data_IF_567130258017
#
_entry.id   IF_567130258017
#
_cell.length_a   1.000
_cell.length_b   1.000
_cell.length_c   1.000
_cell.angle_alpha   90.00
_cell.angle_beta   90.00
_cell.angle_gamma   90.00
#
_symmetry.space_group_name_H-M   'P 1'
#
loop_
_entity.id
_entity.type
_entity.pdbx_description
1 polymer ?
#
# COMPACT_ATOMS: atom_id res chain seq x y z
N UNK A 1 4.14 4.86 40.33
CA UNK A 1 3.72 4.29 41.91
C UNK A 1 2.39 4.91 42.07
N UNK A 2 1.22 4.86 41.10
CA UNK A 2 0.00 4.56 40.98
C UNK A 2 -0.50 3.74 41.88
N UNK A 3 -1.23 3.59 43.34
CA UNK A 3 -1.89 2.91 44.22
C UNK A 3 -3.40 2.11 43.33
N UNK A 4 -3.88 2.87 42.46
CA UNK A 4 -5.28 2.85 42.09
C UNK A 4 -5.37 3.19 40.81
N UNK A 5 -5.39 2.66 39.74
CA UNK A 5 -5.52 2.74 37.84
C UNK A 5 -6.49 1.71 37.04
N UNK A 6 -7.00 2.14 36.48
CA UNK A 6 -7.30 1.27 35.31
C UNK A 6 -6.71 1.88 34.09
N UNK A 7 -6.64 0.39 33.49
CA UNK A 7 -5.72 0.31 32.45
C UNK A 7 -6.50 -0.39 31.02
N UNK A 8 -5.89 0.41 30.15
CA UNK A 8 -7.48 0.12 28.85
C UNK A 8 -5.91 0.38 27.84
N UNK A 9 -6.34 -0.57 27.33
CA UNK A 9 -5.32 -1.03 25.88
C UNK A 9 -6.24 -0.52 24.79
N UNK A 10 -5.70 -0.03 23.61
CA UNK A 10 -6.31 0.12 22.39
C UNK A 10 -5.29 -0.51 21.45
N UNK A 11 -5.78 -1.45 20.49
CA UNK A 11 -4.70 -2.04 19.42
C UNK A 11 -5.56 -2.48 18.37
N UNK A 12 -4.86 -2.57 16.72
CA UNK A 12 -5.58 -3.41 15.60
C UNK A 12 -4.79 -4.33 15.46
N UNK A 13 -4.13 -5.08 16.40
CA UNK A 13 -3.59 -6.07 16.07
C UNK A 13 -3.31 -7.02 17.41
N UNK A 14 -4.69 -7.59 18.25
CA UNK A 14 -3.89 -8.14 19.32
C UNK A 14 -2.67 -9.47 19.47
N UNK A 15 -2.08 -9.39 20.62
CA UNK A 15 -1.49 -10.30 20.57
C UNK A 15 -2.09 -11.98 21.24
N UNK A 16 -2.54 -12.86 20.67
CA UNK A 16 -3.28 -14.09 21.29
C UNK A 16 -1.85 -15.09 21.64
N UNK A 17 -2.17 -15.81 22.04
CA UNK A 17 -1.19 -17.28 22.37
C UNK A 17 -0.13 -17.73 21.06
N UNK A 18 -1.14 -17.55 20.18
CA UNK A 18 -0.60 -18.06 18.74
C UNK A 18 0.07 -17.12 18.10
N UNK A 19 0.51 -16.44 18.03
CA UNK A 19 1.52 -15.12 17.59
C UNK A 19 1.81 -14.41 18.51
N UNK A 20 2.39 -14.76 19.66
CA UNK A 20 2.66 -13.89 20.94
C UNK A 20 4.75 -14.06 20.78
N UNK A 21 5.10 -14.82 19.71
CA UNK A 21 6.36 -15.01 19.74
C UNK A 21 7.00 -15.55 20.62
N UNK A 22 8.20 -15.31 20.84
CA UNK A 22 9.63 -15.36 22.23
C UNK A 22 9.31 -14.28 22.93
N UNK A 23 8.50 -13.73 23.79
CA UNK A 23 8.36 -12.53 24.83
C UNK A 23 9.28 -12.36 25.90
N UNK A 24 9.66 -11.19 25.95
CA UNK A 24 10.84 -10.93 27.00
C UNK A 24 10.83 -11.30 28.23
N UNK A 25 9.20 -11.20 28.82
CA UNK A 25 8.49 -11.30 29.44
C UNK A 25 7.10 -11.88 29.71
N UNK A 26 7.83 -13.63 30.28
CA UNK A 26 6.80 -14.56 30.57
C UNK A 26 5.10 -13.62 30.95
N UNK A 27 4.97 -12.87 32.05
CA UNK A 27 4.30 -12.67 32.55
C UNK A 27 3.17 -12.01 31.40
N UNK A 28 3.41 -11.00 30.07
CA UNK A 28 3.24 -10.22 29.54
C UNK A 28 3.25 -10.49 28.28
N UNK A 29 2.45 -11.99 27.74
CA UNK A 29 2.41 -13.06 26.84
C UNK A 29 1.87 -12.51 25.95
N UNK A 30 0.63 -11.49 26.19
CA UNK A 30 -0.57 -11.77 24.98
C UNK A 30 -1.13 -10.74 25.98
N UNK A 31 -1.81 -9.90 24.77
CA UNK A 31 -2.50 -8.36 25.06
C UNK A 31 -3.69 -9.03 26.57
N UNK A 32 -4.38 -9.80 26.60
CA UNK A 32 -5.59 -9.92 27.21
C UNK A 32 -4.24 -9.94 28.75
N UNK A 33 -3.37 -10.72 28.62
CA UNK A 33 -2.35 -11.15 30.34
C UNK A 33 -1.89 -9.67 30.66
N UNK A 34 -1.91 -8.77 29.87
CA UNK A 34 -1.83 -7.17 29.68
C UNK A 34 -2.65 -6.40 30.16
N UNK A 35 -3.90 -6.14 29.99
CA UNK A 35 -5.12 -5.44 29.68
C UNK A 35 -5.90 -6.54 30.57
N UNK A 36 -6.10 -7.44 30.81
CA UNK A 36 -7.47 -8.30 31.11
C UNK A 36 -8.25 -8.66 29.67
N UNK A 37 -9.57 -8.86 29.93
CA UNK A 37 -10.54 -8.84 29.32
C UNK A 37 -10.85 -7.94 28.00
N UNK A 38 -11.31 -8.68 27.19
CA UNK A 38 -11.30 -7.69 25.80
C UNK A 38 -12.87 -7.18 25.61
N UNK A 39 -12.63 -5.86 26.20
CA UNK A 39 -13.96 -5.05 26.13
C UNK A 39 -14.97 -5.35 24.67
N UNK A 40 -14.23 -4.58 23.41
CA UNK A 40 -14.69 -4.52 22.46
C UNK A 40 -13.70 -4.71 21.43
N UNK A 41 -14.62 -5.01 20.24
CA UNK A 41 -13.68 -5.91 19.30
C UNK A 41 -13.82 -4.96 17.77
N UNK A 42 -13.47 -4.35 16.98
CA UNK A 42 -13.46 -3.76 15.55
C UNK A 42 -12.27 -4.16 14.99
N UNK A 43 -12.72 -4.88 13.75
CA UNK A 43 -11.67 -5.65 13.11
C UNK A 43 -11.40 -4.91 11.69
N UNK A 44 -10.62 -5.62 10.97
CA UNK A 44 -10.30 -4.91 9.89
C UNK A 44 -11.32 -5.02 8.94
N UNK A 45 -12.32 -6.38 8.75
CA UNK A 45 -13.44 -6.66 8.13
C UNK A 45 -14.53 -5.15 8.55
N UNK A 46 -14.82 -5.10 9.91
CA UNK A 46 -15.44 -3.71 10.17
C UNK A 46 -14.90 -2.60 9.71
N UNK A 47 -13.85 -2.12 9.63
CA UNK A 47 -13.13 -1.01 9.33
C UNK A 47 -13.26 -0.78 7.39
N UNK A 48 -13.77 -2.14 6.93
CA UNK A 48 -13.46 -2.05 5.28
C UNK A 48 -15.08 -1.90 5.03
N UNK A 49 -15.55 -2.51 5.68
CA UNK A 49 -17.63 -2.78 5.50
C UNK A 49 -17.99 -1.24 5.96
N UNK A 50 -17.40 -0.33 7.15
CA UNK A 50 -17.90 0.62 7.40
C UNK A 50 -16.79 1.87 6.47
N UNK A 51 -16.28 1.35 5.37
CA UNK A 51 -15.79 2.23 4.18
C UNK A 51 -14.46 3.09 4.98
N UNK A 52 -13.83 3.10 6.09
CA UNK A 52 -12.82 3.83 6.84
C UNK A 52 -11.66 3.31 6.34
N UNK A 53 -11.81 1.95 6.20
CA UNK A 53 -9.84 1.27 4.99
C UNK A 53 -10.37 0.67 4.02
N UNK A 54 -9.77 0.83 2.87
CA UNK A 54 -9.88 -0.08 2.21
C UNK A 54 -9.25 -1.72 1.76
N UNK A 55 -9.78 -2.38 1.13
CA UNK A 55 -9.07 -3.80 1.18
C UNK A 55 -7.49 -3.69 0.55
N UNK A 56 -7.19 -5.09 0.14
CA UNK A 56 -6.01 -4.99 -0.31
C UNK A 56 -5.95 -6.02 -1.65
N UNK A 57 -5.04 -5.95 -2.27
CA UNK A 57 -4.73 -6.69 -3.58
C UNK A 57 -3.55 -7.62 -3.34
N UNK A 58 -3.56 -8.35 -3.38
CA UNK A 58 -1.82 -8.99 -3.25
C UNK A 58 -1.33 -9.87 -4.62
N UNK A 59 -0.35 -9.32 -5.05
CA UNK A 59 0.11 -10.02 -5.95
C UNK A 59 1.33 -10.73 -5.64
N UNK A 60 1.43 -12.16 -5.96
CA UNK A 60 2.74 -13.32 -5.76
C UNK A 60 3.69 -13.46 -6.56
N UNK A 61 4.63 -12.73 -6.80
CA UNK A 61 5.35 -12.66 -8.29
C UNK A 61 7.03 -13.84 -7.96
N UNK A 62 6.85 -14.69 -8.67
CA UNK A 62 7.81 -15.88 -8.44
C UNK A 62 8.99 -15.57 -8.93
N UNK A 63 10.05 -15.74 -8.08
CA UNK A 63 11.36 -15.01 -8.72
C UNK A 63 12.66 -16.26 -8.59
N UNK A 64 11.71 -17.18 -7.99
CA UNK A 64 13.23 -18.51 -7.65
C UNK A 64 11.93 -19.69 -8.37
N UNK A 65 12.57 -20.34 -9.08
CA UNK A 65 11.94 -21.45 -9.51
C UNK A 65 12.74 -22.54 -8.90
N UNK A 66 12.03 -22.33 -7.19
CA UNK A 66 12.09 -23.63 -6.42
C UNK A 66 10.69 -24.46 -6.47
N UNK A 67 11.10 -25.78 -6.77
CA UNK A 67 10.12 -26.93 -6.38
C UNK A 67 8.84 -26.65 -5.09
N UNK A 68 7.81 -26.92 -5.66
CA UNK A 68 6.79 -26.58 -4.63
C UNK A 68 6.49 -26.63 -3.15
N UNK A 69 7.38 -27.38 -2.95
CA UNK A 69 7.67 -28.12 -1.26
C UNK A 69 8.57 -27.96 -0.51
N UNK A 70 9.78 -26.95 -0.88
CA UNK A 70 10.41 -26.20 0.15
C UNK A 70 9.91 -25.67 0.83
N UNK A 71 9.34 -25.66 1.83
CA UNK A 71 8.56 -24.80 3.19
C UNK A 71 9.67 -23.86 3.77
N UNK A 72 9.27 -22.81 3.80
CA UNK A 72 10.47 -22.40 4.57
C UNK A 72 10.78 -22.72 5.64
N UNK A 73 10.61 -23.44 6.60
CA UNK A 73 11.10 -24.30 8.04
C UNK A 73 12.13 -25.03 7.37
N UNK A 74 12.50 -26.00 5.97
CA UNK A 74 13.31 -27.01 5.86
C UNK A 74 14.56 -26.24 5.20
N UNK A 75 14.88 -25.25 5.18
CA UNK A 75 16.15 -24.05 4.73
C UNK A 75 16.53 -23.38 5.88
N UNK A 76 16.46 -24.23 6.59
CA UNK A 76 17.92 -23.57 7.43
C UNK A 76 19.45 -23.68 7.28
N UNK A 77 19.35 -22.97 6.62
CA UNK A 77 21.17 -22.80 6.47
C UNK A 77 21.52 -21.45 5.48
N UNK A 78 22.52 -21.27 5.32
CA UNK A 78 23.34 -20.45 5.23
C UNK A 78 23.39 -20.17 3.57
N UNK A 79 22.68 -21.26 2.63
CA UNK A 79 22.32 -21.27 1.24
C UNK A 79 20.90 -20.37 0.66
N UNK A 80 19.84 -20.18 1.76
CA UNK A 80 18.50 -19.46 1.50
C UNK A 80 19.42 -18.12 1.52
N UNK A 81 19.82 -17.31 2.67
CA UNK A 81 20.48 -15.70 2.32
C UNK A 81 21.18 -15.80 1.15
N UNK A 82 22.11 -16.35 1.01
CA UNK A 82 22.67 -16.50 -0.89
C UNK A 82 21.97 -16.46 -1.61
N UNK A 83 20.97 -17.62 -1.75
CA UNK A 83 19.98 -17.33 -2.91
C UNK A 83 19.01 -16.54 -3.21
N UNK A 84 18.76 -15.43 -1.84
CA UNK A 84 17.64 -14.32 -1.63
C UNK A 84 18.85 -13.06 -1.89
N UNK A 85 19.87 -13.54 -1.52
CA UNK A 85 20.67 -12.22 -1.87
C UNK A 85 21.60 -12.15 -3.78
N UNK A 86 21.11 -13.38 -4.09
CA UNK A 86 21.63 -13.62 -5.61
C UNK A 86 21.52 -12.22 -6.69
N UNK A 87 22.55 -12.07 -7.29
CA UNK A 87 22.53 -10.50 -7.64
C UNK A 87 22.00 -10.67 -9.14
N UNK A 88 21.46 -11.96 -9.71
CA UNK A 88 20.19 -11.76 -10.97
C UNK A 88 19.23 -11.64 -10.24
N UNK A 89 18.84 -12.15 -9.00
CA UNK A 89 17.31 -11.96 -8.29
C UNK A 89 17.11 -10.88 -7.93
N UNK A 90 17.91 -9.66 -7.41
CA UNK A 90 18.24 -8.75 -6.94
C UNK A 90 18.12 -8.07 -8.63
N UNK A 91 18.62 -8.19 -9.50
CA UNK A 91 18.49 -7.87 -10.75
C UNK A 91 16.99 -7.52 -11.26
N UNK A 92 16.44 -8.94 -11.14
CA UNK A 92 14.97 -9.14 -11.65
C UNK A 92 13.99 -8.84 -11.34
N UNK A 93 14.28 -8.78 -10.01
CA UNK A 93 13.21 -7.72 -8.82
C UNK A 93 12.98 -5.92 -8.94
N UNK A 94 14.26 -5.53 -9.24
CA UNK A 94 14.49 -4.05 -9.34
C UNK A 94 13.85 -3.98 -10.80
N UNK A 95 14.02 -5.16 -11.75
CA UNK A 95 13.32 -4.45 -12.98
C UNK A 95 11.86 -4.65 -13.11
N UNK A 96 11.84 -5.95 -12.36
CA UNK A 96 10.03 -5.98 -12.34
C UNK A 96 9.38 -4.53 -11.45
N UNK A 97 10.00 -3.64 -10.34
CA UNK A 97 9.37 -3.36 -9.78
C UNK A 97 9.50 -1.60 -10.66
N UNK A 98 10.62 -1.46 -11.25
CA UNK A 98 10.92 -0.51 -12.26
C UNK A 98 9.87 -0.37 -13.50
N UNK A 99 9.13 -1.39 -14.12
CA UNK A 99 8.50 -1.87 -15.17
C UNK A 99 7.20 -1.72 -14.45
N UNK A 100 6.58 -1.81 -13.49
CA UNK A 100 5.88 -2.02 -13.53
C UNK A 100 5.02 -0.73 -12.10
N UNK A 101 6.43 -0.04 -11.69
CA UNK A 101 5.82 0.97 -10.82
C UNK A 101 4.44 2.14 -11.29
N UNK A 102 4.63 2.26 -12.51
CA UNK A 102 3.32 3.66 -12.61
C UNK A 102 2.08 2.63 -12.74
N UNK A 103 1.96 1.63 -13.10
CA UNK A 103 0.84 0.65 -13.17
C UNK A 103 0.23 0.51 -11.93
N UNK A 104 1.25 -0.10 -10.84
CA UNK A 104 0.98 -0.67 -9.42
C UNK A 104 0.79 0.88 -8.77
N UNK A 105 1.16 1.93 -9.05
CA UNK A 105 1.21 3.54 -8.01
C UNK A 105 0.15 4.56 -8.72
N UNK A 106 -0.10 4.18 -10.05
CA UNK A 106 -1.50 4.71 -10.94
C UNK A 106 -0.35 6.09 -11.14
N UNK A 107 0.92 5.71 -11.72
CA UNK A 107 1.88 7.02 -11.90
C UNK A 107 1.39 7.29 -13.31
N UNK A 108 1.17 8.63 -14.03
CA UNK A 108 0.99 9.10 -15.27
C UNK A 108 -0.51 8.89 -15.65
N UNK A 109 -1.32 8.09 -14.90
CA UNK A 109 -2.45 7.72 -15.44
C UNK A 109 -3.59 8.40 -14.59
N UNK A 110 -3.55 8.69 -13.10
CA UNK A 110 -4.59 9.68 -12.18
C UNK A 110 -3.77 10.71 -11.57
N UNK A 111 -4.58 11.48 -12.33
CA UNK A 111 -4.26 12.79 -11.62
C UNK A 111 -5.10 13.37 -10.25
N UNK A 112 -4.90 14.27 -8.87
CA UNK A 112 -5.59 14.74 -7.99
C UNK A 112 -4.90 15.80 -7.27
N UNK A 113 -5.76 16.77 -6.51
CA UNK A 113 -5.32 17.73 -6.14
C UNK A 113 -5.12 17.67 -4.41
N UNK A 114 -4.02 17.77 -4.25
CA UNK A 114 -3.54 17.65 -2.95
C UNK A 114 -3.52 18.75 -2.45
N UNK A 115 -3.22 18.74 -0.92
CA UNK A 115 -2.21 19.95 -0.06
C UNK A 115 -0.94 19.62 0.03
N UNK A 116 -0.28 20.13 -0.64
CA UNK A 116 1.36 19.77 0.00
C UNK A 116 2.34 20.82 1.01
N UNK A 117 3.02 20.11 1.59
CA UNK A 117 3.56 21.10 2.12
C UNK A 117 5.07 21.61 1.82
N UNK A 118 5.68 22.99 1.25
CA UNK A 118 6.10 23.31 0.51
C UNK A 118 7.76 24.04 1.29
N UNK A 119 7.72 23.60 2.91
CA UNK A 119 8.34 24.19 3.94
C UNK A 119 8.95 22.90 4.60
N UNK A 120 9.57 21.78 4.07
CA UNK A 120 9.30 20.36 4.88
C UNK A 120 10.95 20.37 5.72
N UNK A 121 12.39 20.84 5.06
CA UNK A 121 13.29 20.80 5.28
C UNK A 121 13.41 21.72 6.59
N UNK A 122 12.39 22.62 6.75
CA UNK A 122 12.49 23.89 8.20
C UNK A 122 11.47 22.88 8.67
N UNK A 123 10.23 22.75 8.77
CA UNK A 123 9.66 21.83 9.60
C UNK A 123 10.34 20.46 10.19
N UNK A 124 10.65 19.70 9.34
CA UNK A 124 12.10 18.66 9.79
C UNK A 124 12.91 19.43 10.23
N UNK A 125 13.52 20.26 10.77
CA UNK A 125 14.85 20.85 11.10
C UNK A 125 14.53 21.22 12.40
N UNK A 126 12.92 22.21 12.66
CA UNK A 126 12.85 22.80 13.39
C UNK A 126 11.43 22.17 14.67
N UNK A 127 11.92 22.71 16.10
CA UNK A 127 10.58 22.41 16.73
C UNK A 127 9.40 23.11 16.59
N UNK A 128 8.53 22.12 17.09
CA UNK A 128 7.24 22.23 15.77
C UNK A 128 6.50 23.15 16.56
N UNK A 129 6.96 23.87 17.69
CA UNK A 129 6.32 25.04 17.82
C UNK A 129 7.11 26.28 17.53
N UNK A 130 7.87 26.41 16.88
CA UNK A 130 8.73 27.32 16.30
C UNK A 130 8.48 27.58 14.98
N UNK A 131 7.67 26.86 14.04
CA UNK A 131 7.57 26.74 12.93
C UNK A 131 6.47 26.71 12.36
N UNK A 132 5.92 27.40 11.21
CA UNK A 132 4.45 26.77 10.44
C UNK A 132 4.37 25.77 9.70
N UNK A 133 3.70 25.05 9.14
CA UNK A 133 3.61 24.60 8.14
C UNK A 133 2.68 25.31 7.08
N UNK A 134 3.39 25.57 6.15
CA UNK A 134 2.98 26.34 4.88
C UNK A 134 2.68 25.08 3.59
N UNK A 135 1.31 25.20 3.57
CA UNK A 135 0.93 24.13 2.62
C UNK A 135 0.23 25.06 1.38
N UNK A 136 0.47 24.12 0.15
CA UNK A 136 -0.61 24.64 -1.05
C UNK A 136 -1.05 23.73 -1.87
N UNK A 137 -1.91 23.59 -2.54
CA UNK A 137 -2.84 23.00 -3.17
C UNK A 137 -1.93 22.42 -4.95
N UNK A 138 -1.82 21.49 -4.78
CA UNK A 138 -1.06 21.46 -6.28
C UNK A 138 -1.45 20.20 -6.64
N UNK A 139 -1.60 19.73 -8.25
CA UNK A 139 -1.91 18.48 -9.10
C UNK A 139 -1.14 17.37 -8.57
N UNK A 140 -1.01 16.46 -8.29
CA UNK A 140 0.17 15.71 -8.34
C UNK A 140 -0.16 14.33 -8.58
N UNK A 141 0.62 13.25 -9.64
CA UNK A 141 -0.18 12.16 -9.96
C UNK A 141 0.47 10.82 -9.62
N UNK A 142 -0.66 10.01 -9.47
CA UNK A 142 -0.34 8.73 -8.93
C UNK A 142 0.06 8.52 -7.23
N UNK A 143 0.44 7.60 -6.54
CA UNK A 143 1.40 7.77 -5.50
C UNK A 143 2.03 6.76 -5.40
N UNK A 144 2.49 6.79 -4.24
CA UNK A 144 4.14 6.49 -4.21
C UNK A 144 4.13 4.87 -3.06
N UNK A 145 5.11 4.32 -3.18
CA UNK A 145 5.63 3.22 -2.45
C UNK A 145 6.55 3.15 -1.13
N UNK A 146 6.34 2.25 -0.88
CA UNK A 146 7.74 1.72 0.45
C UNK A 146 7.99 -0.02 -0.23
N UNK A 147 9.39 -0.33 -0.36
CA UNK A 147 9.91 -1.32 -0.60
C UNK A 147 10.24 -2.15 0.58
N UNK A 148 9.50 -3.07 1.35
CA UNK A 148 10.11 -3.47 3.01
C UNK A 148 11.09 -4.67 2.24
N UNK A 149 12.20 -4.90 3.18
CA UNK A 149 13.53 -5.91 2.96
C UNK A 149 14.39 -6.38 3.99
N UNK A 150 14.54 -7.52 3.87
CA UNK A 150 14.60 -8.60 5.12
C UNK A 150 15.92 -7.91 5.80
N UNK A 151 16.59 -7.29 5.56
CA UNK A 151 17.94 -7.12 6.20
C UNK A 151 18.62 -5.66 5.27
N UNK A 152 19.56 -5.16 5.98
CA UNK A 152 20.59 -4.16 5.97
C UNK A 152 21.64 -4.35 4.03
N UNK A 153 21.77 -5.89 4.69
CA UNK A 153 22.43 -5.65 3.23
C UNK A 153 22.19 -5.98 2.00
N UNK A 154 20.65 -6.28 2.41
CA UNK A 154 19.32 -6.29 1.10
C UNK A 154 19.03 -5.07 1.06
N UNK A 155 18.87 -3.93 1.14
CA UNK A 155 18.38 -2.62 1.41
C UNK A 155 19.74 -2.05 0.61
N UNK A 156 20.59 -2.41 0.95
CA UNK A 156 22.10 -2.18 0.09
C UNK A 156 22.21 -2.41 -1.52
N UNK A 157 22.22 -4.08 -1.60
CA UNK A 157 21.93 -4.41 -2.54
C UNK A 157 20.90 -3.76 -4.09
N UNK A 158 19.48 -3.84 -3.36
CA UNK A 158 18.60 -3.17 -3.74
C UNK A 158 18.65 -1.60 -4.52
N UNK A 159 19.58 -1.28 -3.37
CA UNK A 159 19.87 0.41 -3.75
C UNK A 159 20.76 0.73 -4.86
N UNK A 160 21.34 0.04 -4.59
CA UNK A 160 22.78 0.27 -5.96
C UNK A 160 21.73 -0.48 -6.84
N UNK A 161 21.52 -1.36 -7.38
CA UNK A 161 20.34 -2.00 -8.39
C UNK A 161 19.62 -0.65 -8.82
N UNK A 162 18.76 -0.69 -8.04
CA UNK A 162 18.30 0.51 -8.58
C UNK A 162 19.34 1.85 -9.24
N UNK A 163 20.21 1.99 -8.62
CA UNK A 163 20.98 3.23 -9.05
C UNK A 163 21.48 2.78 -10.40
N UNK A 164 22.25 1.52 -10.92
CA UNK A 164 22.50 0.87 -11.79
C UNK A 164 21.43 0.90 -12.91
N UNK A 165 20.34 0.26 -12.71
CA UNK A 165 19.09 0.33 -13.50
C UNK A 165 18.72 1.93 -14.27
N UNK A 166 18.44 2.50 -13.23
CA UNK A 166 17.84 3.92 -13.74
C UNK A 166 19.10 4.78 -14.12
N UNK A 167 20.36 4.30 -13.92
CA UNK A 167 21.27 4.75 -14.88
C UNK A 167 21.53 4.62 -16.35
N UNK A 168 20.80 3.49 -16.42
CA UNK A 168 21.01 3.06 -17.65
C UNK A 168 19.81 3.22 -18.55
N UNK A 169 18.44 3.64 -17.96
CA UNK A 169 17.77 3.86 -18.55
C UNK A 169 17.11 5.56 -17.78
N UNK A 170 17.31 6.22 -18.31
CA UNK A 170 16.93 7.78 -18.15
C UNK A 170 15.28 7.93 -18.08
N UNK A 171 14.70 7.17 -18.84
CA UNK A 171 13.18 7.56 -18.70
C UNK A 171 12.25 7.06 -17.60
N UNK A 172 12.71 5.63 -16.66
CA UNK A 172 12.47 5.44 -15.88
C UNK A 172 12.90 5.55 -14.36
N UNK A 173 13.19 7.51 -14.24
CA UNK A 173 13.59 7.94 -13.20
C UNK A 173 12.57 7.79 -11.76
N UNK A 174 12.75 7.06 -10.71
CA UNK A 174 12.17 7.49 -9.28
C UNK A 174 13.12 8.09 -8.70
N UNK A 175 12.63 8.62 -7.84
CA UNK A 175 12.93 9.31 -6.58
C UNK A 175 12.97 8.38 -5.37
N UNK A 176 14.29 7.80 -5.20
CA UNK A 176 14.48 6.88 -4.28
C UNK A 176 15.26 6.95 -3.19
N UNK A 177 14.83 6.36 -1.85
CA UNK A 177 15.46 6.83 -0.41
C UNK A 177 15.52 5.43 0.19
N UNK A 178 16.17 5.59 1.34
CA UNK A 178 16.15 4.41 1.93
C UNK A 178 16.40 4.74 3.47
N UNK A 179 15.92 4.18 4.45
CA UNK A 179 15.99 4.44 6.15
C UNK A 179 16.05 3.05 6.39
N UNK A 180 16.92 2.90 7.86
CA UNK A 180 17.15 2.03 8.74
C UNK A 180 17.68 2.31 10.05
N UNK A 181 17.29 1.34 10.83
CA UNK A 181 17.97 1.78 12.46
C UNK A 181 18.58 0.57 12.94
N UNK A 182 19.22 0.84 14.56
CA UNK A 182 19.96 -0.86 14.66
C UNK A 182 19.30 -1.81 14.95
N UNK A 183 18.32 -1.96 15.61
CA UNK A 183 17.03 -2.66 15.63
C UNK A 183 16.95 -3.59 14.42
N UNK A 184 17.52 -3.43 13.09
CA UNK A 184 17.07 -3.72 11.69
C UNK A 184 17.90 -4.65 11.37
N UNK A 185 19.03 -5.04 11.98
CA UNK A 185 20.36 -5.94 11.83
C UNK A 185 20.30 -7.59 12.30
N UNK A 186 19.18 -7.51 13.81
CA UNK A 186 19.21 -8.65 13.90
C UNK A 186 18.54 -9.77 13.24
N UNK A 187 19.24 -10.77 12.78
CA UNK A 187 18.20 -12.04 12.18
C UNK A 187 17.01 -12.49 12.39
N UNK A 188 16.64 -12.17 11.32
CA UNK A 188 14.88 -12.68 11.37
C UNK A 188 14.18 -12.99 12.88
N UNK A 189 13.79 -12.17 13.91
CA UNK A 189 13.06 -12.99 14.34
C UNK A 189 11.55 -13.00 14.14
N UNK A 190 11.60 -14.58 14.14
CA UNK A 190 10.01 -14.66 13.80
C UNK A 190 9.04 -13.69 12.82
N UNK A 191 9.05 -12.83 12.03
CA UNK A 191 8.63 -12.16 11.51
C UNK A 191 7.70 -11.22 12.18
N UNK A 192 7.79 -10.99 13.25
CA UNK A 192 7.54 -9.87 14.14
C UNK A 192 8.16 -8.82 13.80
N UNK A 193 7.26 -7.40 13.93
CA UNK A 193 7.94 -6.20 13.61
C UNK A 193 8.16 -5.82 14.87
N UNK A 194 9.43 -5.74 15.51
CA UNK A 194 9.66 -4.92 16.63
C UNK A 194 9.25 -3.56 16.58
N UNK A 195 9.17 -3.21 17.52
CA UNK A 195 8.83 -1.43 17.87
C UNK A 195 9.96 -0.65 17.10
N UNK A 196 9.34 0.53 16.40
CA UNK A 196 10.71 1.36 15.96
C UNK A 196 11.54 1.91 17.10
N UNK A 197 12.94 1.75 17.42
CA UNK A 197 13.54 2.49 17.56
C UNK A 197 14.29 3.07 16.23
N UNK A 198 13.71 4.71 16.26
CA UNK A 198 13.85 5.13 15.11
C UNK A 198 15.23 6.27 15.70
N UNK A 199 15.66 6.26 16.43
CA UNK A 199 16.69 7.00 17.33
C UNK A 199 18.03 6.93 17.65
N UNK A 200 18.14 5.11 17.35
CA UNK A 200 19.87 4.80 17.88
C UNK A 200 20.15 4.58 16.48
N UNK A 201 20.78 5.00 15.85
CA UNK A 201 22.40 4.47 14.67
C UNK A 201 23.29 4.20 15.01
N UNK A 202 23.73 4.28 16.87
CA UNK A 202 25.40 4.41 17.30
C UNK A 202 25.37 2.96 17.30
N UNK A 203 24.69 1.89 17.21
CA UNK A 203 25.23 0.76 17.18
C UNK A 203 25.19 -0.16 16.09
N UNK A 204 25.05 0.50 14.93
CA UNK A 204 24.97 0.55 13.21
C UNK A 204 26.21 -0.47 13.38
N UNK A 205 26.64 -1.46 12.45
CA UNK A 205 28.28 -1.64 11.79
C UNK A 205 28.66 -0.90 11.07
N UNK A 206 29.87 -0.82 11.09
CA UNK A 206 30.40 -0.28 10.62
C UNK A 206 30.20 0.12 8.79
N UNK A 207 29.86 -1.26 8.22
CA UNK A 207 29.52 -1.26 6.38
C UNK A 207 28.01 -0.69 6.47
N UNK A 208 27.17 -0.89 7.61
CA UNK A 208 25.78 -0.59 7.26
C UNK A 208 26.16 0.99 7.56
N UNK A 209 26.35 1.55 8.42
CA UNK A 209 26.93 3.20 8.81
C UNK A 209 27.42 3.58 7.39
N UNK A 210 28.48 3.29 6.95
CA UNK A 210 28.55 3.85 5.48
C UNK A 210 27.96 3.60 4.56
N UNK A 211 27.02 3.09 4.41
CA UNK A 211 25.87 2.90 3.30
C UNK A 211 24.75 3.67 3.51
N UNK A 212 24.47 3.61 4.94
CA UNK A 212 23.53 4.90 5.66
C UNK A 212 24.43 6.55 5.11
N UNK A 213 25.29 6.70 5.23
CA UNK A 213 26.02 8.35 4.48
C UNK A 213 25.96 7.87 3.27
N UNK A 214 26.31 7.27 2.34
CA UNK A 214 26.30 7.42 1.79
C UNK A 214 24.86 7.68 0.45
N UNK A 215 23.75 6.66 1.08
CA UNK A 215 22.60 6.85 1.11
C UNK A 215 21.69 8.49 1.56
N UNK A 216 22.05 9.04 2.41
CA UNK A 216 21.95 10.09 2.85
C UNK A 216 22.52 11.64 2.09
N UNK A 217 24.04 10.87 1.55
CA UNK A 217 24.33 12.04 0.66
C UNK A 217 24.11 12.33 -0.03
N UNK A 218 23.23 11.21 -1.15
CA UNK A 218 22.55 10.85 -2.59
C UNK A 218 21.16 11.67 -2.40
N UNK A 219 20.69 11.34 -1.11
CA UNK A 219 19.77 12.12 -0.81
C UNK A 219 19.21 13.71 -0.70
N UNK A 220 20.39 14.40 0.40
CA UNK A 220 20.73 15.48 0.79
C UNK A 220 21.10 16.38 -1.10
N UNK A 221 21.79 15.21 -2.21
CA UNK A 221 21.68 16.39 -3.65
C UNK A 221 20.17 16.24 -3.92
N UNK A 222 19.77 15.07 -3.88
CA UNK A 222 18.34 14.92 -4.76
C UNK A 222 17.12 16.11 -4.01
N UNK A 223 17.46 16.72 -2.69
CA UNK A 223 16.86 17.78 -2.00
C UNK A 223 17.07 18.75 -1.16
N UNK A 224 18.57 19.14 -2.10
CA UNK A 224 19.22 20.34 -1.26
C UNK A 224 18.99 20.79 0.61
N UNK A 225 19.38 19.63 1.01
CA UNK A 225 19.39 19.44 2.34
C UNK A 225 21.22 18.64 2.90
N UNK A 226 21.19 19.11 4.18
CA UNK A 226 22.90 18.57 4.64
C UNK A 226 22.37 17.34 6.33
N UNK A 227 21.18 16.56 5.71
CA UNK A 227 21.46 15.65 7.30
C UNK A 227 22.85 14.45 6.85
N UNK A 228 23.03 13.72 8.33
CA UNK A 228 24.29 13.09 8.03
C UNK A 228 23.91 11.89 9.29
N UNK A 229 24.45 10.81 9.63
CA UNK A 229 24.08 9.57 10.29
C UNK A 229 24.24 10.13 12.34
N UNK A 230 24.57 11.97 12.38
CA UNK A 230 24.74 11.90 13.71
C UNK A 230 23.05 12.05 14.71
N UNK A 231 22.92 11.94 15.30
CA UNK A 231 21.88 11.73 16.36
C UNK A 231 20.74 12.42 15.77
N UNK A 232 21.08 13.97 15.91
CA UNK A 232 20.00 14.93 16.05
C UNK A 232 19.74 14.74 14.28
N UNK A 233 20.95 14.76 13.53
CA UNK A 233 20.45 14.86 12.05
C UNK A 233 19.92 14.33 11.64
N UNK A 234 20.35 12.59 12.42
CA UNK A 234 19.42 11.52 11.90
C UNK A 234 17.96 11.65 11.91
N UNK A 235 17.56 11.86 13.30
CA UNK A 235 15.97 12.05 13.80
C UNK A 235 15.25 13.40 12.58
N UNK A 236 16.46 14.74 12.44
CA UNK A 236 15.79 15.41 11.17
C UNK A 236 15.61 14.97 9.82
N UNK A 237 16.50 13.73 9.51
CA UNK A 237 16.01 13.01 8.57
C UNK A 237 15.17 12.17 8.17
N UNK A 238 15.32 11.57 9.07
CA UNK A 238 13.74 10.76 9.17
C UNK A 238 12.70 11.41 9.39
N UNK A 239 12.15 12.59 10.22
CA UNK A 239 11.68 13.51 10.11
C UNK A 239 10.79 13.95 8.27
N UNK A 240 12.07 14.26 7.71
CA UNK A 240 12.28 15.13 6.29
C UNK A 240 11.36 13.79 5.11
N UNK A 241 12.24 12.77 5.26
CA UNK A 241 11.86 11.44 4.65
C UNK A 241 10.42 11.12 5.09
N UNK A 242 10.21 10.99 6.07
CA UNK A 242 8.84 11.18 6.96
C UNK A 242 7.68 11.85 6.14
N UNK A 243 7.71 13.46 6.01
CA UNK A 243 6.94 14.67 5.16
C UNK A 243 6.90 14.29 3.84
N UNK A 244 8.04 13.97 3.14
CA UNK A 244 8.40 13.68 1.98
C UNK A 244 7.51 12.96 0.98
N UNK A 245 7.54 11.60 2.12
CA UNK A 245 6.94 10.60 1.82
C UNK A 245 5.11 10.80 1.65
N UNK A 246 4.38 11.47 2.75
CA UNK A 246 3.09 12.49 2.92
C UNK A 246 3.12 12.54 1.84
N UNK A 247 3.85 14.15 1.27
CA UNK A 247 4.10 14.90 0.33
C UNK A 247 3.84 14.25 -1.31
N UNK A 248 4.08 12.81 -1.21
CA UNK A 248 4.27 12.57 -2.26
C UNK A 248 5.50 13.00 -3.83
N UNK A 249 6.80 13.29 -1.93
CA UNK A 249 7.87 13.63 -3.56
C UNK A 249 8.88 12.67 -2.87
N UNK A 250 8.37 11.53 -2.26
CA UNK A 250 9.60 10.09 -2.82
C UNK A 250 8.74 9.58 -3.77
N UNK A 251 9.18 8.96 -4.21
CA UNK A 251 8.14 7.35 -5.02
C UNK A 251 8.71 6.24 -4.58
N UNK A 252 9.88 5.59 -3.92
CA UNK A 252 10.22 4.15 -2.96
C UNK A 252 10.96 4.83 -2.03
N UNK A 253 10.47 4.11 -0.93
CA UNK A 253 11.24 4.24 -0.18
C UNK A 253 11.70 2.67 0.66
N UNK A 254 13.42 2.17 0.37
CA UNK A 254 13.61 0.89 0.95
C UNK A 254 13.76 1.28 2.84
N UNK A 255 13.05 -0.03 3.08
CA UNK A 255 13.28 0.01 4.71
C UNK A 255 13.52 -1.48 5.15
N UNK A 256 13.75 -1.77 5.77
CA UNK A 256 14.06 -2.94 6.71
C UNK A 256 13.28 -3.18 7.60
N UNK A 257 13.05 -2.21 8.99
CA UNK A 257 11.48 -2.60 9.41
C UNK A 257 10.98 -0.71 9.76
N UNK A 258 11.81 0.22 9.87
CA UNK A 258 11.38 1.67 9.67
C UNK A 258 10.02 1.58 8.99
N UNK A 259 8.65 2.53 9.52
CA UNK A 259 8.06 2.67 8.57
C UNK A 259 6.83 1.58 7.99
N UNK A 260 6.97 -0.03 8.22
CA UNK A 260 6.08 -0.70 8.36
C UNK A 260 4.95 -0.71 9.54
N UNK A 261 5.66 0.47 10.91
CA UNK A 261 4.86 0.23 11.49
C UNK A 261 4.59 1.87 11.92
N UNK A 262 3.38 2.11 12.82
CA UNK A 262 3.49 3.68 13.22
C UNK A 262 3.29 4.87 12.27
N UNK A 263 3.67 4.22 10.52
CA UNK A 263 3.93 5.62 9.91
C UNK A 263 2.16 5.73 9.07
N UNK A 264 1.85 6.40 8.78
CA UNK A 264 0.72 6.86 8.46
C UNK A 264 0.69 8.16 7.22
N UNK A 265 0.55 7.49 5.75
CA UNK A 265 0.79 8.27 4.52
C UNK A 265 -0.71 8.00 3.48
N UNK A 266 -1.25 8.75 3.27
CA UNK A 266 -2.88 8.58 2.98
C UNK A 266 -2.38 8.54 1.59
N UNK A 267 -1.18 9.32 0.90
CA UNK A 267 -0.57 9.11 -0.40
C UNK A 267 0.14 7.82 -1.08
N UNK A 268 0.34 6.66 0.35
CA UNK A 268 1.15 5.59 -0.41
C UNK A 268 -0.13 4.53 -0.33
N UNK A 269 0.32 3.83 -1.53
CA UNK A 269 -0.78 3.02 -1.89
C UNK A 269 0.25 1.78 -2.32
N UNK A 270 1.05 1.64 -2.37
CA UNK A 270 2.13 0.31 -2.93
C UNK A 270 2.90 -0.13 -1.83
N UNK A 271 3.00 -1.83 -1.46
CA UNK A 271 3.67 -2.13 -0.86
C UNK A 271 4.65 -3.42 -1.86
N UNK A 272 6.06 -3.28 -1.92
CA UNK A 272 6.67 -4.06 -2.34
C UNK A 272 7.51 -4.88 -1.02
N UNK A 273 7.29 -5.88 -1.38
CA UNK A 273 7.65 -7.41 -0.43
C UNK A 273 8.75 -8.10 -0.67
N UNK A 274 9.81 -8.12 -0.01
CA UNK A 274 11.03 -8.85 0.10
C UNK A 274 11.65 -9.20 1.08
N UNK A 275 10.54 -9.49 2.19
CA UNK A 275 10.35 -9.66 3.69
C UNK A 275 9.51 -11.25 4.00
N UNK A 276 10.04 -11.80 4.80
CA UNK A 276 9.06 -12.83 5.77
C UNK A 276 7.99 -12.06 6.76
N UNK A 277 7.20 -11.44 6.24
CA UNK A 277 6.22 -10.91 7.21
C UNK A 277 5.24 -12.22 7.75
N UNK A 278 5.15 -12.05 9.32
CA UNK A 278 4.26 -13.06 9.74
C UNK A 278 3.02 -12.41 10.71
N UNK A 279 1.66 -12.97 10.83
CA UNK A 279 0.91 -12.66 11.27
C UNK A 279 0.36 -10.94 12.08
N UNK A 280 0.54 -10.02 12.90
CA UNK A 280 0.37 -9.20 13.30
C UNK A 280 1.38 -7.77 12.14
N UNK A 281 2.40 -8.32 12.17
CA UNK A 281 3.53 -7.63 11.07
C UNK A 281 3.35 -7.71 9.79
N UNK A 282 2.61 -8.74 9.63
CA UNK A 282 2.10 -8.61 7.75
C UNK A 282 0.71 -7.57 7.89
N UNK A 283 0.00 -7.60 8.63
CA UNK A 283 -1.29 -6.57 8.46
C UNK A 283 -1.02 -5.46 8.72
N UNK A 284 0.16 -5.01 9.45
CA UNK A 284 0.45 -3.71 10.39
C UNK A 284 1.01 -3.21 8.92
N UNK A 285 1.70 -4.13 8.40
CA UNK A 285 2.90 -3.71 7.16
C UNK A 285 1.91 -3.36 5.39
N UNK A 286 1.02 -3.73 5.75
CA UNK A 286 -0.26 -3.82 4.57
C UNK A 286 -0.97 -3.26 4.82
N UNK A 287 -1.73 -2.75 6.34
CA UNK A 287 -2.56 -1.73 6.62
C UNK A 287 -1.69 -0.10 6.41
N UNK A 288 -0.95 -0.15 5.94
CA UNK A 288 0.15 1.67 5.57
C UNK A 288 -0.33 1.86 4.31
N UNK A 289 -0.89 0.73 3.27
CA UNK A 289 -1.28 0.67 1.91
C UNK A 289 -2.66 1.15 1.82
N UNK A 290 -3.80 1.16 2.48
CA UNK A 290 -5.07 1.39 2.82
C UNK A 290 -5.45 2.19 3.27
N UNK A 291 -5.03 3.80 3.11
CA UNK A 291 -5.82 4.66 3.66
C UNK A 291 -6.73 5.27 2.95
N UNK A 292 -7.81 5.82 3.07
CA UNK A 292 -8.97 6.55 2.49
C UNK A 292 -7.87 8.02 1.70
N UNK A 293 -7.80 8.25 0.19
CA UNK A 293 -7.45 9.53 0.17
C UNK A 293 -8.64 10.18 -0.83
N UNK A 294 -8.84 9.68 -1.97
CA UNK A 294 -10.09 9.90 -2.67
C UNK A 294 -10.69 8.88 -3.49
N UNK A 295 -11.34 8.63 -4.81
CA UNK A 295 -12.26 8.01 -5.18
C UNK A 295 -10.91 6.93 -6.50
N UNK A 296 -10.10 7.65 -6.74
CA UNK A 296 -8.93 7.16 -7.51
C UNK A 296 -8.36 6.01 -6.57
N UNK A 297 -8.11 5.92 -5.44
CA UNK A 297 -7.21 4.75 -4.38
C UNK A 297 -8.56 3.81 -3.86
N UNK A 298 -8.51 2.70 -4.12
CA UNK A 298 -9.85 1.83 -4.22
C UNK A 298 -9.35 0.62 -3.46
N UNK A 299 -8.00 0.40 -3.28
CA UNK A 299 -7.19 -0.81 -2.22
C UNK A 299 -6.15 -0.30 -2.00
N UNK A 300 -5.00 -0.77 -1.25
CA UNK A 300 -3.92 -1.15 -1.08
C UNK A 300 -3.35 -2.08 -1.39
N UNK A 301 -2.50 -1.63 -2.50
CA UNK A 301 -1.51 -2.90 -3.80
C UNK A 301 -0.18 -3.52 -2.78
N UNK A 302 -0.03 -4.96 -2.76
CA UNK A 302 0.86 -5.84 -2.09
C UNK A 302 1.18 -6.47 -2.91
N UNK A 303 2.87 -6.35 -3.57
CA UNK A 303 3.82 -7.39 -3.94
C UNK A 303 4.41 -7.93 -3.05
N UNK A 304 4.12 -9.39 -3.64
CA UNK A 304 4.65 -10.27 -2.68
C UNK A 304 6.31 -10.60 -3.27
N UNK A 305 7.68 -10.49 -3.62
CA UNK A 305 8.62 -11.99 -4.16
C UNK A 305 8.82 -12.69 -3.18
N UNK A 306 8.46 -13.43 -2.58
CA UNK A 306 8.11 -14.20 -1.82
C UNK A 306 7.13 -14.85 -1.55
N UNK A 307 7.12 -16.48 -1.13
CA UNK A 307 5.67 -17.07 -1.05
C UNK A 307 5.51 -16.86 0.39
N UNK A 308 4.33 -16.07 0.66
CA UNK A 308 3.88 -15.53 1.96
C UNK A 308 2.43 -15.68 1.87
N UNK A 309 1.69 -16.70 0.65
CA UNK A 309 0.19 -16.96 0.47
C UNK A 309 -0.58 -17.49 1.54
N UNK A 310 0.19 -18.17 1.89
CA UNK A 310 -0.37 -19.36 3.52
C UNK A 310 -0.20 -18.36 4.85
N UNK A 311 1.02 -17.43 4.60
CA UNK A 311 1.14 -16.65 6.08
C UNK A 311 0.11 -15.29 6.14
N UNK A 312 -0.27 -15.18 5.11
CA UNK A 312 -1.49 -13.96 4.68
C UNK A 312 -2.66 -14.40 4.70
N UNK A 313 -2.90 -15.26 4.39
CA UNK A 313 -4.44 -16.43 4.90
C UNK A 313 -4.58 -16.86 6.06
N UNK A 314 -3.45 -17.33 7.02
CA UNK A 314 -3.34 -16.82 8.17
C UNK A 314 -3.43 -15.71 9.37
N UNK A 315 -2.98 -15.04 8.81
CA UNK A 315 -3.06 -13.57 9.25
C UNK A 315 -4.59 -12.77 8.98
N UNK A 316 -4.99 -12.77 8.09
CA UNK A 316 -6.33 -12.69 7.82
C UNK A 316 -7.26 -13.44 8.69
N UNK A 317 -7.47 -14.61 8.61
CA UNK A 317 -8.54 -15.32 9.45
C UNK A 317 -8.00 -15.09 11.35
N UNK A 318 -6.67 -14.51 11.34
CA UNK A 318 -6.66 -14.69 12.86
C UNK A 318 -7.08 -12.96 13.50
N UNK A 319 -7.16 -12.19 12.48
CA UNK A 319 -7.51 -10.59 12.79
C UNK A 319 -8.72 -10.79 12.13
N UNK A 320 -9.48 -11.17 11.31
CA UNK A 320 -10.88 -10.83 10.67
C UNK A 320 -11.49 -12.19 11.78
N UNK A 321 -13.06 -12.23 10.51
CA UNK A 321 -13.66 -13.59 11.01
C UNK A 321 -12.85 -14.50 9.88
N UNK A 322 -13.72 -15.83 9.69
CA UNK A 322 -13.38 -17.11 9.36
C UNK A 322 -13.38 -16.80 7.83
N UNK A 323 -14.61 -15.94 7.23
CA UNK A 323 -14.75 -15.70 6.23
C UNK A 323 -14.59 -14.44 5.98
N UNK A 324 -13.57 -13.67 6.49
CA UNK A 324 -13.09 -12.36 6.03
C UNK A 324 -12.27 -12.51 4.92
N UNK A 325 -11.59 -13.83 4.20
CA UNK A 325 -10.76 -13.86 3.25
C UNK A 325 -11.61 -12.68 2.09
N UNK A 326 -12.75 -13.15 1.65
CA UNK A 326 -13.28 -12.60 0.69
C UNK A 326 -14.01 -11.13 0.52
N UNK A 327 -13.71 -10.20 1.90
CA UNK A 327 -13.67 -8.56 1.88
C UNK A 327 -12.62 -7.84 2.25
N UNK A 328 -11.47 -8.54 3.09
CA UNK A 328 -9.76 -7.68 3.05
C UNK A 328 -9.32 -8.08 2.14
N UNK A 329 -9.30 -9.37 1.53
CA UNK A 329 -8.27 -9.46 0.11
C UNK A 329 -9.62 -8.99 -1.23
N UNK A 330 -9.13 -8.32 -2.07
CA UNK A 330 -9.58 -8.44 -3.76
C UNK A 330 -9.54 -9.56 -4.56
N UNK A 331 -10.08 -10.09 -5.27
CA UNK A 331 -10.34 -11.40 -6.13
C UNK A 331 -9.53 -11.70 -6.81
N UNK A 332 -9.27 -12.71 -7.66
CA UNK A 332 -8.69 -12.91 -8.60
C UNK A 332 -8.86 -11.84 -9.71
N UNK A 333 -8.21 -11.78 -11.26
CA UNK A 333 -8.53 -11.30 -12.53
C UNK A 333 -9.60 -11.95 -12.67
N UNK A 334 -9.73 -13.42 -12.61
CA UNK A 334 -10.44 -14.08 -13.70
C UNK A 334 -11.94 -13.60 -12.81
N UNK A 335 -12.00 -13.74 -11.71
CA UNK A 335 -13.32 -13.27 -10.47
C UNK A 335 -13.58 -12.06 -11.35
N UNK A 336 -12.88 -11.03 -11.35
CA UNK A 336 -13.53 -9.82 -11.80
C UNK A 336 -13.39 -10.07 -12.89
N UNK A 337 -13.38 -10.23 -13.59
CA UNK A 337 -13.00 -10.65 -15.08
C UNK A 337 -14.30 -11.24 -16.06
N UNK A 338 -14.70 -12.27 -15.68
CA UNK A 338 -15.83 -13.06 -15.83
C UNK A 338 -16.88 -13.43 -14.66
N UNK A 339 -16.71 -12.73 -13.63
CA UNK A 339 -17.75 -13.47 -12.75
C UNK A 339 -17.28 -14.25 -11.31
N UNK A 340 -17.99 -13.76 -10.63
CA UNK A 340 -17.81 -15.08 -9.22
C UNK A 340 -19.28 -15.16 -8.47
N UNK A 341 -18.52 -16.41 -7.50
CA UNK A 341 -20.32 -16.29 -6.72
C UNK A 341 -19.67 -15.83 -5.09
N UNK A 342 -20.35 -14.59 -4.34
CA UNK A 342 -19.98 -13.91 -3.60
C UNK A 342 -19.84 -14.98 -2.30
N UNK A 343 -19.86 -14.48 -1.04
CA UNK A 343 -19.34 -15.81 0.41
C UNK A 343 -21.06 -15.20 0.60
N UNK A 344 -21.75 -15.18 0.56
CA UNK A 344 -23.06 -15.04 0.13
C UNK A 344 -24.20 -16.13 -0.01
N UNK A 345 -22.91 -16.35 -1.68
CA UNK A 345 -24.18 -17.39 -2.39
C UNK A 345 -24.56 -15.99 -3.38
N UNK A 346 -24.61 -15.15 -3.60
CA UNK A 346 -24.88 -14.00 -4.52
C UNK A 346 -23.95 -14.21 -5.79
N UNK A 347 -24.46 -14.77 -6.86
CA UNK A 347 -23.55 -14.27 -7.95
C UNK A 347 -23.35 -12.48 -8.18
N UNK A 348 -21.88 -12.41 -8.39
CA UNK A 348 -21.49 -11.28 -8.93
C UNK A 348 -20.59 -11.02 -10.36
N UNK A 349 -21.21 -10.01 -11.23
CA UNK A 349 -20.98 -10.08 -12.61
C UNK A 349 -19.38 -9.88 -12.81
N UNK A 350 -19.16 -10.60 -14.21
CA UNK A 350 -17.73 -9.70 -14.26
C UNK A 350 -17.53 -8.46 -14.94
N UNK A 351 -16.39 -8.58 -15.24
CA UNK A 351 -16.53 -7.12 -16.58
C UNK A 351 -17.20 -7.93 -18.00
N UNK A 352 -16.84 -8.82 -18.40
CA UNK A 352 -17.34 -9.23 -19.51
C UNK A 352 -18.59 -9.17 -19.62
N UNK A 353 -19.95 -9.84 -18.62
CA UNK A 353 -20.85 -9.65 -18.46
C UNK A 353 -21.36 -8.00 -18.56
N UNK A 354 -20.87 -6.78 -17.53
CA UNK A 354 -21.28 -5.88 -17.52
C UNK A 354 -21.05 -4.95 -18.93
N UNK A 355 -19.83 -5.74 -19.91
CA UNK A 355 -19.46 -4.92 -21.01
C UNK A 355 -20.70 -5.62 -21.54
N UNK A 356 -21.09 -6.68 -21.99
CA UNK A 356 -22.54 -7.02 -22.81
C UNK A 356 -23.69 -6.39 -22.97
N UNK A 357 -23.78 -6.47 -21.37
CA UNK A 357 -24.77 -5.61 -20.96
C UNK A 357 -25.23 -3.86 -21.18
N UNK A 358 -24.15 -3.55 -21.38
CA UNK A 358 -23.71 -1.88 -21.95
C UNK A 358 -23.91 -2.03 -23.06
N UNK A 359 -23.42 -3.21 -23.67
CA UNK A 359 -23.47 -2.97 -25.40
C UNK A 359 -25.25 -4.03 -25.74
N UNK A 360 -26.01 -4.15 -25.20
CA UNK A 360 -27.24 -4.44 -25.73
C UNK A 360 -27.99 -3.29 -25.51
N UNK A 361 -27.92 -3.14 -24.16
CA UNK A 361 -28.70 -1.63 -23.65
C UNK A 361 -28.30 -0.73 -23.88
N UNK A 362 -27.09 0.09 -24.17
CA UNK A 362 -26.84 0.98 -24.24
C UNK A 362 -26.15 1.21 -25.51
N UNK A 363 -26.48 0.51 -26.77
CA UNK A 363 -24.83 0.88 -27.81
C UNK A 363 -24.56 2.60 -28.13
N UNK A 364 -23.83 2.41 -28.69
CA UNK A 364 -23.28 3.89 -28.89
C UNK A 364 -24.01 4.08 -30.45
N UNK A 365 -24.27 3.10 -31.15
CA UNK A 365 -25.10 3.27 -32.09
C UNK A 365 -26.98 4.06 -32.23
N UNK A 366 -26.98 4.22 -31.08
CA UNK A 366 -28.02 4.81 -30.55
C UNK A 366 -27.83 6.39 -30.36
N UNK A 367 -28.09 7.56 -30.94
CA UNK A 367 -27.47 8.78 -30.13
C UNK A 367 -28.11 9.16 -29.14
N UNK A 368 -29.12 8.95 -28.29
CA UNK A 368 -29.52 9.56 -27.17
C UNK A 368 -30.13 7.98 -26.01
N UNK A 369 -30.28 8.60 -24.45
CA UNK A 369 -30.67 7.27 -23.77
C UNK A 369 -31.91 8.09 -23.64
N UNK A 370 -33.32 7.44 -24.17
CA UNK A 370 -34.45 8.25 -23.71
C UNK A 370 -35.38 7.69 -22.47
N UNK A 371 -35.97 7.90 -21.85
CA UNK A 371 -36.19 7.70 -20.73
C UNK A 371 -35.64 7.58 -18.95
N UNK A 372 -36.36 8.30 -17.84
CA UNK A 372 -35.57 8.35 -16.77
C UNK A 372 -35.09 6.96 -16.39
N UNK A 373 -35.65 6.17 -16.45
CA UNK A 373 -34.99 4.85 -15.53
C UNK A 373 -34.25 4.60 -16.42
N UNK A 374 -34.34 4.56 -17.83
CA UNK A 374 -32.88 3.72 -18.81
C UNK A 374 -31.71 4.79 -18.59
N UNK A 375 -31.43 6.13 -18.26
CA UNK A 375 -30.91 7.06 -17.93
C UNK A 375 -30.32 6.87 -16.16
N UNK A 376 -30.97 6.50 -15.51
CA UNK A 376 -30.56 5.71 -14.34
C UNK A 376 -29.54 4.80 -13.84
N UNK A 377 -30.40 3.53 -14.84
CA UNK A 377 -29.79 2.40 -15.15
C UNK A 377 -28.43 2.83 -15.94
N UNK A 378 -28.22 2.99 -16.94
CA UNK A 378 -26.80 3.55 -17.60
C UNK A 378 -26.27 4.43 -16.68
N UNK A 379 -26.37 4.67 -16.08
CA UNK A 379 -25.50 5.91 -14.78
C UNK A 379 -25.26 4.79 -13.84
N UNK A 380 -26.04 4.01 -13.25
CA UNK A 380 -25.50 3.03 -12.22
C UNK A 380 -24.78 1.91 -13.13
N UNK A 381 -24.91 1.23 -14.23
CA UNK A 381 -23.86 -0.07 -14.79
C UNK A 381 -22.64 0.77 -14.93
N UNK A 382 -22.56 2.07 -16.14
CA UNK A 382 -21.35 2.50 -16.41
C UNK A 382 -20.36 3.18 -15.67
N UNK A 383 -21.32 3.24 -14.40
CA UNK A 383 -20.28 3.77 -13.35
C UNK A 383 -19.86 2.60 -12.38
N UNK A 384 -20.25 1.37 -12.49
CA UNK A 384 -20.08 -0.17 -11.89
C UNK A 384 -18.78 -0.20 -13.07
N UNK A 385 -18.95 -0.40 -14.21
CA UNK A 385 -18.09 -0.45 -14.82
C UNK A 385 -16.68 0.51 -14.94
N UNK A 386 -16.44 1.51 -14.73
CA UNK A 386 -15.71 2.24 -14.36
C UNK A 386 -14.74 1.71 -13.78
N UNK A 387 -15.76 1.57 -12.17
CA UNK A 387 -14.89 1.23 -11.15
C UNK A 387 -14.26 -0.07 -11.62
N UNK A 388 -14.91 -1.21 -12.01
CA UNK A 388 -14.22 -2.42 -12.48
C UNK A 388 -13.23 -2.31 -13.19
N UNK A 389 -13.30 -1.49 -14.40
CA UNK A 389 -11.81 -1.48 -15.18
C UNK A 389 -10.78 -0.69 -14.37
N UNK A 390 -11.47 0.37 -13.33
CA UNK A 390 -10.29 1.12 -12.82
C UNK A 390 -9.34 -0.22 -11.77
N UNK A 391 -10.22 -1.07 -11.06
CA UNK A 391 -9.46 -1.98 -10.83
C UNK A 391 -8.95 -2.90 -11.35
N UNK A 392 -9.40 -3.45 -12.87
CA UNK A 392 -8.68 -4.38 -13.48
C UNK A 392 -7.83 -4.17 -14.23
N UNK A 393 -6.95 -2.31 -14.37
CA UNK A 393 -5.66 -2.07 -14.89
C UNK A 393 -4.85 -2.30 -13.88
N UNK A 394 -4.86 -2.76 -12.59
CA UNK A 394 -3.85 -2.71 -11.77
C UNK A 394 -3.38 -4.25 -11.42
N UNK A 395 -3.85 -5.30 -12.99
CA UNK A 395 -3.78 -6.57 -13.06
C UNK A 395 -2.59 -6.58 -14.58
N UNK A 396 -1.97 -6.97 -14.38
CA UNK A 396 -1.19 -7.32 -15.53
C UNK A 396 -1.74 -8.18 -16.98
N UNK A 397 -2.47 -8.72 -16.82
CA UNK A 397 -3.28 -9.44 -17.44
C UNK A 397 -4.50 -8.84 -18.21
N UNK A 398 -5.19 -7.18 -17.52
CA UNK A 398 -5.84 -6.54 -18.35
C UNK A 398 -5.62 -5.95 -19.77
N UNK A 399 -4.20 -5.08 -19.81
CA UNK A 399 -3.89 -4.89 -20.80
C UNK A 399 -3.70 -5.74 -21.96
N UNK A 400 -4.37 -6.76 -21.83
CA UNK A 400 -4.25 -7.72 -23.33
C UNK A 400 -5.68 -8.01 -23.48
N UNK A 401 -6.56 -7.82 -22.67
CA UNK A 401 -7.87 -8.30 -22.17
C UNK A 401 -8.64 -7.39 -22.34
N UNK A 402 -8.44 -6.49 -22.59
CA UNK A 402 -9.47 -4.95 -22.19
C UNK A 402 -10.77 -4.93 -23.65
N UNK A 403 -12.08 -4.88 -23.42
CA UNK A 403 -12.86 -4.99 -24.21
C UNK A 403 -13.28 -4.27 -24.79
N UNK A 404 -12.82 -3.12 -24.37
CA UNK A 404 -13.71 -1.36 -24.99
C UNK A 404 -12.49 -0.71 -25.66
N UNK A 405 -12.82 0.32 -26.66
CA UNK A 405 -11.68 0.73 -27.62
C UNK A 405 -11.43 2.17 -26.81
N UNK A 406 -10.35 3.25 -26.26
CA UNK A 406 -10.15 4.09 -26.04
C UNK A 406 -11.50 5.00 -26.66
N UNK A 407 -11.59 5.01 -27.44
CA UNK A 407 -12.28 5.99 -28.40
C UNK A 407 -13.71 6.13 -27.83
N UNK A 408 -14.39 4.27 -27.78
CA UNK A 408 -15.69 3.91 -27.27
C UNK A 408 -15.90 4.01 -25.75
N UNK A 409 -15.03 4.19 -25.00
CA UNK A 409 -14.52 4.64 -23.82
C UNK A 409 -15.03 5.90 -23.59
N UNK A 410 -14.55 6.92 -24.56
CA UNK A 410 -14.49 8.20 -23.96
C UNK A 410 -15.98 8.94 -24.62
N UNK A 411 -16.74 8.34 -26.01
CA UNK A 411 -18.23 8.37 -26.44
C UNK A 411 -19.12 7.90 -24.81
N UNK A 412 -18.85 7.01 -24.13
CA UNK A 412 -19.50 6.35 -23.01
C UNK A 412 -19.28 7.75 -22.01
N UNK A 413 -18.25 8.10 -21.89
CA UNK A 413 -17.79 9.13 -20.58
C UNK A 413 -18.67 10.14 -20.96
N UNK A 414 -17.99 10.65 -21.79
CA UNK A 414 -19.05 12.22 -22.50
C UNK A 414 -20.35 12.39 -21.96
N UNK A 415 -20.94 11.35 -22.40
CA UNK A 415 -22.77 10.44 -22.33
C UNK A 415 -23.02 10.63 -20.71
N UNK A 416 -22.33 9.81 -19.90
CA UNK A 416 -22.18 9.54 -18.57
C UNK A 416 -22.14 10.87 -17.51
N UNK A 417 -21.53 11.69 -17.94
CA UNK A 417 -20.64 13.18 -17.37
C UNK A 417 -22.22 14.03 -17.80
N UNK A 418 -22.37 14.55 -18.89
CA UNK A 418 -23.61 15.04 -19.46
C UNK A 418 -25.34 14.86 -18.55
N UNK A 419 -25.24 13.24 -18.32
CA UNK A 419 -26.71 12.60 -17.71
C UNK A 419 -26.19 13.10 -16.10
N UNK A 420 -25.12 12.94 -15.58
CA UNK A 420 -25.19 12.76 -14.26
C UNK A 420 -25.05 14.57 -13.87
N UNK A 421 -24.84 15.43 -15.08
CA UNK A 421 -24.60 16.97 -14.54
C UNK A 421 -26.40 17.31 -14.87
N UNK A 422 -26.99 16.70 -15.53
CA UNK A 422 -28.72 17.06 -15.79
C UNK A 422 -29.24 16.51 -14.42
N UNK A 423 -29.00 15.22 -13.84
CA UNK A 423 -29.69 14.68 -13.03
C UNK A 423 -29.21 15.68 -11.22
N UNK A 424 -27.84 16.34 -11.62
CA UNK A 424 -27.46 16.68 -10.25
C UNK A 424 -28.07 18.46 -10.25
N UNK A 425 -28.52 18.99 -11.83
CA UNK A 425 -29.06 20.29 -12.08
C UNK A 425 -30.63 20.12 -11.42
N UNK A 426 -31.45 18.95 -12.00
CA UNK A 426 -32.75 19.02 -11.68
C UNK A 426 -32.68 18.66 -10.32
N UNK A 427 -32.27 17.83 -9.27
CA UNK A 427 -31.60 17.83 -8.05
C UNK A 427 -31.98 19.12 -7.11
N UNK A 428 -30.82 19.50 -7.81
CA UNK A 428 -31.20 21.62 -7.21
C UNK A 428 -31.87 22.18 -7.25
N UNK A 429 -32.40 22.17 -8.19
CA UNK A 429 -33.76 22.66 -8.43
C UNK A 429 -34.75 21.69 -7.72
N UNK A 430 -35.14 21.12 -7.51
CA UNK A 430 -36.20 20.38 -6.50
C UNK A 430 -36.15 20.74 -5.05
N UNK A 431 -34.97 21.00 -4.80
CA UNK A 431 -34.62 21.04 -3.29
C UNK A 431 -34.76 22.55 -2.96
N UNK A 432 -34.27 23.66 -4.38
CA UNK A 432 -35.06 25.17 -3.80
C UNK A 432 -36.27 25.69 -3.71
N UNK A 433 -37.04 24.20 -4.56
CA UNK A 433 -38.48 24.42 -3.97
C UNK A 433 -39.23 23.84 -3.75
N UNK A 434 -38.62 23.33 -2.15
CA UNK A 434 -39.22 22.74 -0.97
C UNK A 434 -38.48 24.08 0.09
N UNK A 435 -38.34 24.87 -0.09
CA UNK A 435 -37.75 25.99 1.09
C UNK A 435 -38.38 27.43 0.76
N UNK A 436 -39.59 27.77 -0.15
CA UNK A 436 -41.03 28.28 -0.17
C UNK A 436 -42.27 27.97 1.00
#
# INVERSE_FOLDING_TARGET
>A
NFKKYHLFGFTGTPIFSVNSGRAKNPEFFTTGQTFGDQLHSYTIVDAINDKNVLPFRVDYIKTVDAEEEITDEMVWDINREKVMMAPERIRIVTQYILEHFDQKTYRGDKTYIYNTLTNIAEVASTKRDEVEEIKQKQRISGFNSIFAVSSVPMAKLYYQEFKKQMAADPIKKLRVATIFSYGANEAESDGILDEENSEDTSALDQPSREFLEEAIKDYNEMFHTNYDTSSDKFQNYYKDVSLRMKNKELDILIVVNMFLTGFDATTMNTLWVDKNLKMHGLIQAFSRTNRILNSIKTFGNIVCFRNLQKRVDSAISLFGDKNAGGIVLLQSFKDYYYGYESVDGKPMPGYVDMMEDLNNKFPLSEPQIVGEQNQKDFIALFGAILRMRNLLLSFDEFKENELISERDLQDYLGRYQDLRDEWKRKRQESTDITDD
#
